data_IF_379483458967
#
_entry.id   IF_379483458967
#
_cell.length_a   1.000
_cell.length_b   1.000
_cell.length_c   1.000
_cell.angle_alpha   90.00
_cell.angle_beta   90.00
_cell.angle_gamma   90.00
#
_symmetry.space_group_name_H-M   'P 1'
#
loop_
_entity.id
_entity.type
_entity.pdbx_description
1 polymer ?
#
# COMPACT_ATOMS: atom_id res chain seq x y z
N UNK A 1 6.12 -47.97 60.90
CA UNK A 1 6.51 -47.50 59.59
C UNK A 1 4.90 -48.07 58.48
N UNK A 2 4.07 -47.25 58.17
CA UNK A 2 2.87 -47.25 57.33
C UNK A 2 2.18 -46.13 57.37
N UNK A 3 2.81 -44.95 56.54
CA UNK A 3 1.72 -44.04 56.39
C UNK A 3 1.82 -42.48 55.30
N UNK A 4 3.12 -42.44 54.56
CA UNK A 4 3.60 -41.80 53.89
C UNK A 4 3.38 -42.09 52.66
N UNK A 5 3.06 -43.27 51.85
CA UNK A 5 2.89 -43.34 50.77
C UNK A 5 1.29 -43.11 50.34
N UNK A 6 0.31 -42.81 51.13
CA UNK A 6 -1.32 -42.61 50.47
C UNK A 6 -1.40 -41.51 50.37
N UNK A 7 -0.55 -40.14 50.54
CA UNK A 7 -0.76 -38.66 50.29
C UNK A 7 -0.03 -38.30 49.19
N UNK A 8 1.11 -39.07 48.53
CA UNK A 8 1.53 -38.79 47.19
C UNK A 8 1.16 -39.49 46.10
N UNK A 9 0.03 -40.35 46.25
CA UNK A 9 -0.49 -40.92 45.39
C UNK A 9 -1.59 -39.79 45.44
N UNK A 10 -2.90 -39.94 46.16
CA UNK A 10 -3.93 -38.79 45.86
C UNK A 10 -3.25 -37.25 44.96
N UNK A 11 -2.13 -36.31 45.29
CA UNK A 11 -1.75 -35.46 44.89
C UNK A 11 -1.41 -35.72 43.73
N UNK A 12 -0.33 -36.69 43.08
CA UNK A 12 -0.35 -37.21 41.60
C UNK A 12 -1.52 -37.53 40.93
N UNK A 13 -2.38 -38.19 41.36
CA UNK A 13 -3.90 -38.72 41.09
C UNK A 13 -4.65 -36.91 41.00
N UNK A 14 -4.69 -36.08 41.75
CA UNK A 14 -5.43 -34.72 41.69
C UNK A 14 -4.25 -33.41 41.00
N UNK A 15 -3.04 -33.33 40.39
CA UNK A 15 -2.48 -33.07 39.54
C UNK A 15 -2.60 -33.69 38.20
N UNK A 16 -2.79 -35.35 38.29
CA UNK A 16 -2.92 -35.89 36.77
C UNK A 16 -4.55 -35.60 36.01
N UNK A 17 -5.74 -35.61 37.14
CA UNK A 17 -7.16 -34.72 37.07
C UNK A 17 -7.15 -33.25 36.61
N UNK A 18 -6.42 -32.52 37.52
CA UNK A 18 -6.55 -31.30 37.29
C UNK A 18 -5.62 -31.06 35.63
N UNK A 19 -4.63 -31.65 35.37
CA UNK A 19 -4.06 -31.13 33.98
C UNK A 19 -4.92 -31.89 32.66
N UNK A 20 -5.69 -33.22 33.34
CA UNK A 20 -6.29 -33.67 32.05
C UNK A 20 -8.15 -32.32 32.09
N UNK A 21 -8.50 -31.79 33.14
CA UNK A 21 -9.51 -31.07 33.59
C UNK A 21 -8.96 -29.47 32.23
N UNK A 22 -7.80 -29.64 32.12
CA UNK A 22 -7.24 -28.09 31.54
C UNK A 22 -7.49 -28.37 29.76
N UNK A 23 -7.19 -29.83 29.73
CA UNK A 23 -7.40 -30.49 27.97
C UNK A 23 -8.77 -30.28 27.95
N UNK A 24 -9.73 -30.06 28.55
CA UNK A 24 -11.53 -29.94 28.21
C UNK A 24 -11.60 -28.39 28.15
N UNK A 25 -11.07 -27.56 28.06
CA UNK A 25 -11.28 -26.28 27.80
C UNK A 25 -10.07 -25.28 26.86
N UNK A 26 -9.83 -26.73 25.70
CA UNK A 26 -9.33 -26.81 24.46
C UNK A 26 -11.27 -26.39 23.60
N UNK A 27 -11.67 -25.73 23.99
CA UNK A 27 -13.01 -25.41 23.29
C UNK A 27 -12.76 -25.08 21.87
N UNK A 28 -13.13 -25.05 20.88
CA UNK A 28 -13.40 -25.17 19.05
C UNK A 28 -14.13 -23.61 19.47
N UNK A 29 -13.04 -22.76 18.69
CA UNK A 29 -13.54 -21.44 18.14
C UNK A 29 -14.37 -21.82 16.93
N UNK A 30 -16.09 -21.50 17.06
CA UNK A 30 -16.86 -21.69 16.11
C UNK A 30 -16.89 -20.11 15.36
N UNK A 31 -15.80 -19.97 14.41
CA UNK A 31 -15.92 -19.07 13.79
C UNK A 31 -17.38 -19.02 12.79
N UNK A 32 -17.93 -17.69 13.41
CA UNK A 32 -18.93 -17.47 12.94
C UNK A 32 -19.32 -16.74 11.50
N UNK A 33 -19.18 -17.59 10.87
CA UNK A 33 -19.27 -17.15 9.35
C UNK A 33 -20.33 -16.52 9.10
N UNK A 34 -20.65 -15.43 8.76
CA UNK A 34 -21.80 -14.41 8.60
C UNK A 34 -21.95 -14.80 7.11
N UNK A 35 -22.87 -14.67 6.64
CA UNK A 35 -23.84 -14.70 5.36
C UNK A 35 -23.75 -13.66 4.89
N UNK A 36 -22.39 -13.07 3.67
CA UNK A 36 -22.46 -11.72 3.91
C UNK A 36 -23.13 -11.54 2.36
N UNK A 37 -23.72 -10.68 1.44
CA UNK A 37 -24.31 -10.16 0.03
C UNK A 37 -22.74 -10.11 -0.57
N UNK A 38 -22.54 -10.67 -1.48
CA UNK A 38 -21.94 -10.33 -2.26
C UNK A 38 -21.97 -9.34 -3.52
N UNK A 39 -21.51 -8.28 -4.02
CA UNK A 39 -21.91 -7.08 -4.31
C UNK A 39 -21.09 -7.61 -6.31
N UNK A 40 -21.86 -7.14 -7.15
CA UNK A 40 -21.74 -7.49 -8.83
C UNK A 40 -19.45 -7.32 -8.72
N UNK A 41 -19.05 -8.30 -8.96
CA UNK A 41 -17.52 -8.42 -9.66
C UNK A 41 -17.55 -7.16 -10.40
N UNK A 42 -16.36 -6.25 -10.14
CA UNK A 42 -16.08 -5.11 -11.20
C UNK A 42 -14.31 -5.06 -11.11
N UNK A 43 -14.21 -4.97 -12.34
CA UNK A 43 -12.49 -4.67 -13.12
C UNK A 43 -11.73 -3.35 -12.03
N UNK A 44 -10.46 -4.04 -11.67
CA UNK A 44 -9.56 -3.14 -11.09
C UNK A 44 -8.38 -3.35 -11.97
N UNK A 45 -8.17 -1.90 -11.87
CA UNK A 45 -6.93 -1.41 -12.85
C UNK A 45 -5.83 -0.83 -12.03
N UNK A 46 -5.07 -1.04 -11.48
CA UNK A 46 -3.64 -0.78 -11.01
C UNK A 46 -2.44 -0.16 -11.90
N UNK A 47 -2.76 0.75 -12.01
CA UNK A 47 -2.29 1.59 -13.35
C UNK A 47 -0.78 2.66 -12.30
N UNK A 48 0.30 2.17 -12.06
CA UNK A 48 0.80 3.02 -11.45
C UNK A 48 2.11 2.84 -12.24
N UNK A 49 2.65 4.03 -12.52
CA UNK A 49 3.55 4.36 -13.54
C UNK A 49 4.71 5.04 -12.51
N UNK A 50 5.86 4.56 -12.40
CA UNK A 50 6.52 4.98 -11.23
C UNK A 50 8.09 5.34 -12.23
N UNK A 51 8.64 6.51 -12.59
CA UNK A 51 9.90 7.00 -12.90
C UNK A 51 10.88 6.50 -11.27
N UNK A 52 11.53 6.18 -10.82
CA UNK A 52 12.86 6.36 -10.15
C UNK A 52 13.98 7.21 -10.82
N UNK A 53 14.35 8.35 -9.83
CA UNK A 53 15.60 8.98 -10.23
C UNK A 53 16.59 8.00 -10.25
N UNK A 54 17.65 8.89 -11.55
CA UNK A 54 18.71 7.62 -12.11
C UNK A 54 18.34 6.50 -12.56
N UNK A 55 17.09 6.20 -12.71
CA UNK A 55 16.65 5.42 -13.64
C UNK A 55 16.42 5.79 -15.36
N UNK A 56 15.59 5.17 -16.34
CA UNK A 56 15.62 5.88 -17.45
C UNK A 56 14.30 5.69 -18.09
N UNK A 57 13.44 5.05 -16.29
CA UNK A 57 12.25 4.93 -16.45
C UNK A 57 11.24 4.12 -17.63
N UNK A 58 11.73 2.95 -17.96
CA UNK A 58 11.15 3.05 -19.48
C UNK A 58 10.14 1.28 -19.61
N UNK A 59 10.80 0.83 -18.26
CA UNK A 59 9.94 -0.54 -17.89
C UNK A 59 8.99 -0.07 -16.73
N UNK A 60 7.46 -0.40 -17.36
CA UNK A 60 6.79 -0.27 -16.58
C UNK A 60 6.00 -1.03 -16.54
N UNK A 61 4.80 -1.46 -15.32
CA UNK A 61 3.77 -2.65 -15.47
C UNK A 61 2.57 -1.85 -14.66
N UNK A 62 1.34 -2.61 -15.24
CA UNK A 62 -0.19 -2.07 -15.21
C UNK A 62 -0.87 -3.88 -14.70
N UNK A 63 -1.30 -3.70 -13.84
CA UNK A 63 -1.85 -4.85 -13.14
C UNK A 63 -3.80 -4.48 -13.21
N UNK A 64 -4.22 -5.51 -13.93
CA UNK A 64 -5.47 -5.76 -14.14
C UNK A 64 -5.97 -6.87 -12.93
N UNK A 65 -6.93 -6.52 -12.69
CA UNK A 65 -7.77 -7.97 -12.02
C UNK A 65 -9.61 -7.65 -11.55
N UNK A 66 -10.00 -8.31 -10.68
CA UNK A 66 -11.37 -8.13 -10.47
C UNK A 66 -11.70 -8.20 -8.83
N UNK A 67 -12.65 -7.84 -8.76
CA UNK A 67 -12.47 -7.54 -7.14
C UNK A 67 -13.29 -9.09 -6.72
N UNK A 68 -13.43 -9.12 -5.47
CA UNK A 68 -13.63 -10.53 -4.94
C UNK A 68 -14.20 -10.36 -3.55
N UNK A 69 -15.06 -11.63 -3.76
CA UNK A 69 -16.15 -11.98 -2.31
C UNK A 69 -15.03 -11.46 -0.98
N UNK A 70 -15.75 -11.35 -0.07
CA UNK A 70 -14.95 -10.51 1.46
C UNK A 70 -14.34 -11.99 2.27
N UNK A 71 -14.38 -13.35 1.78
CA UNK A 71 -13.51 -14.57 2.35
C UNK A 71 -12.76 -14.85 1.19
N UNK A 72 -12.57 -14.30 0.17
CA UNK A 72 -11.60 -14.67 -0.79
C UNK A 72 -10.06 -13.97 -0.64
N UNK A 73 -9.01 -14.79 0.04
CA UNK A 73 -7.90 -14.46 0.03
C UNK A 73 -7.47 -14.17 -1.54
N UNK A 74 -7.90 -14.33 -2.08
CA UNK A 74 -7.31 -13.86 -3.59
C UNK A 74 -8.04 -13.21 -4.69
N UNK A 75 -7.83 -12.43 -5.21
CA UNK A 75 -8.41 -11.64 -6.73
C UNK A 75 -8.30 -12.15 -7.75
N UNK A 76 -9.19 -12.46 -8.70
CA UNK A 76 -9.13 -12.91 -10.03
C UNK A 76 -8.54 -11.73 -10.72
N UNK A 77 -7.65 -12.61 -12.06
CA UNK A 77 -7.25 -11.74 -12.89
C UNK A 77 -7.72 -11.20 -14.24
N UNK A 78 -7.31 -10.56 -14.92
CA UNK A 78 -7.75 -10.34 -16.15
C UNK A 78 -6.95 -10.39 -17.03
N UNK A 79 -6.83 -11.41 -18.13
CA UNK A 79 -5.74 -12.12 -19.03
C UNK A 79 -6.74 -11.17 -20.64
N UNK A 80 -5.80 -11.74 -21.47
CA UNK A 80 -6.00 -10.50 -22.51
C UNK A 80 -7.20 -9.18 -23.12
N UNK A 81 -6.34 -8.56 -21.85
CA UNK A 81 -7.14 -7.03 -22.03
C UNK A 81 -6.36 -6.04 -23.15
N UNK A 82 -6.30 -5.36 -23.38
CA UNK A 82 -5.19 -4.52 -25.10
C UNK A 82 -5.68 -2.81 -23.71
N UNK A 83 -3.72 -2.59 -23.60
CA UNK A 83 -3.38 -1.88 -22.64
C UNK A 83 -2.79 -1.06 -23.11
N UNK A 84 -2.88 0.50 -23.23
CA UNK A 84 -1.98 1.71 -23.68
C UNK A 84 -2.05 2.53 -22.81
N UNK A 85 -0.85 3.48 -23.18
CA UNK A 85 -0.90 5.27 -22.80
C UNK A 85 -0.56 5.48 -23.74
N UNK A 86 -0.96 6.84 -23.34
CA UNK A 86 -0.88 7.62 -24.73
C UNK A 86 -0.22 9.18 -23.99
N UNK A 87 0.71 10.11 -24.58
CA UNK A 87 0.81 11.15 -24.00
C UNK A 87 0.33 12.38 -24.24
N UNK A 88 0.34 13.41 -24.70
CA UNK A 88 -0.35 14.78 -24.81
C UNK A 88 0.94 15.18 -26.55
N UNK A 89 1.90 14.56 -26.67
CA UNK A 89 2.37 14.56 -27.88
C UNK A 89 2.18 13.49 -28.78
N UNK A 90 1.27 12.23 -28.71
CA UNK A 90 0.65 11.61 -29.52
C UNK A 90 1.53 10.24 -29.54
N UNK A 91 2.46 9.93 -28.53
CA UNK A 91 3.48 8.49 -28.84
C UNK A 91 3.07 7.46 -27.67
N UNK A 92 2.58 6.86 -28.36
CA UNK A 92 2.27 5.56 -27.78
C UNK A 92 2.85 4.10 -27.12
N UNK A 93 2.45 3.92 -25.99
CA UNK A 93 3.11 2.90 -25.08
C UNK A 93 2.30 1.75 -24.89
N UNK A 94 2.54 0.53 -25.72
CA UNK A 94 1.57 -0.36 -25.56
C UNK A 94 1.99 -1.38 -24.58
N UNK A 95 0.81 -1.88 -23.45
CA UNK A 95 1.54 -3.04 -22.46
C UNK A 95 1.05 -4.03 -22.88
N UNK A 96 1.98 -5.26 -23.34
CA UNK A 96 1.80 -6.29 -23.14
C UNK A 96 1.85 -7.64 -22.23
N UNK A 97 0.54 -8.19 -22.51
CA UNK A 97 0.67 -9.36 -21.08
C UNK A 97 1.76 -10.46 -21.26
N UNK A 98 2.26 -10.12 -20.06
CA UNK A 98 3.70 -11.11 -19.67
C UNK A 98 3.48 -12.15 -18.27
N UNK A 99 1.89 -12.14 -17.81
CA UNK A 99 1.23 -12.75 -17.27
C UNK A 99 -0.27 -13.07 -17.13
N UNK A 100 -1.13 -13.66 -16.17
CA UNK A 100 -2.49 -13.60 -16.18
C UNK A 100 -2.72 -11.71 -15.02
N UNK A 101 -3.07 -11.27 -16.14
CA UNK A 101 -3.33 -9.75 -15.09
C UNK A 101 -2.39 -8.96 -15.56
N UNK A 102 -1.16 -9.95 -15.42
CA UNK A 102 0.14 -8.49 -15.98
C UNK A 102 0.31 -7.98 -17.27
N UNK A 103 0.73 -7.03 -17.74
CA UNK A 103 0.98 -6.22 -18.58
C UNK A 103 2.27 -4.71 -18.65
N UNK A 104 3.16 -5.31 -19.25
CA UNK A 104 4.67 -4.68 -18.96
C UNK A 104 4.86 -3.51 -20.41
N UNK A 105 5.17 -2.39 -20.17
CA UNK A 105 6.11 -1.80 -21.23
C UNK A 105 7.32 -1.64 -21.34
N UNK A 106 7.98 -1.61 -21.96
CA UNK A 106 9.57 -1.88 -22.03
C UNK A 106 10.33 -0.21 -22.67
N UNK A 107 9.52 0.11 -23.29
CA UNK A 107 10.04 1.41 -23.89
C UNK A 107 9.03 2.64 -24.05
N UNK A 108 8.65 3.12 -22.56
CA UNK A 108 8.01 3.92 -21.93
C UNK A 108 9.05 5.64 -22.07
N UNK A 109 8.66 6.27 -22.13
CA UNK A 109 9.28 7.81 -22.02
C UNK A 109 9.05 8.98 -21.30
N UNK A 110 9.55 8.86 -20.19
CA UNK A 110 8.58 9.37 -18.79
C UNK A 110 9.21 10.66 -19.20
N UNK A 111 8.18 11.88 -19.08
CA UNK A 111 8.00 13.13 -19.24
C UNK A 111 7.60 13.77 -18.47
N UNK A 112 8.45 14.64 -17.23
CA UNK A 112 7.68 15.70 -16.16
C UNK A 112 6.83 16.85 -16.60
N UNK A 113 6.02 16.54 -16.09
CA UNK A 113 4.52 17.67 -16.05
C UNK A 113 3.83 17.31 -17.51
N UNK A 114 4.16 16.20 -17.99
CA UNK A 114 3.98 15.78 -19.15
C UNK A 114 2.35 15.16 -18.62
N UNK A 115 1.06 15.38 -19.47
CA UNK A 115 -0.01 14.61 -19.02
C UNK A 115 -0.56 13.64 -20.20
N UNK A 116 -0.60 12.53 -19.51
CA UNK A 116 -1.25 10.71 -19.72
C UNK A 116 -2.16 10.63 -19.84
N UNK A 117 -2.93 9.35 -20.97
CA UNK A 117 -4.29 9.29 -21.28
C UNK A 117 -3.59 7.54 -21.35
N UNK A 118 -4.67 6.95 -20.32
CA UNK A 118 -4.98 5.66 -20.46
C UNK A 118 -5.96 4.99 -20.74
N UNK A 119 -5.42 4.10 -21.80
CA UNK A 119 -6.52 3.51 -22.35
C UNK A 119 -6.33 1.82 -22.22
N UNK A 120 -7.71 1.03 -21.74
CA UNK A 120 -7.83 -0.09 -20.97
C UNK A 120 -8.80 -0.78 -21.71
N UNK A 121 -8.94 -1.36 -22.65
CA UNK A 121 -10.18 -2.31 -23.28
C UNK A 121 -9.90 -4.11 -22.73
N UNK A 122 -10.93 -4.53 -21.95
CA UNK A 122 -11.14 -5.97 -21.21
C UNK A 122 -12.23 -6.52 -21.09
N UNK A 123 -12.50 -7.30 -21.30
CA UNK A 123 -14.23 -7.93 -21.13
C UNK A 123 -15.53 -7.49 -22.21
N UNK A 124 -15.15 -6.78 -23.14
CA UNK A 124 -15.92 -6.13 -23.84
C UNK A 124 -16.28 -4.46 -23.30
N UNK A 125 -15.79 -4.00 -22.20
CA UNK A 125 -15.76 -2.85 -21.63
C UNK A 125 -14.36 -1.45 -21.92
N UNK A 126 -14.50 -0.44 -22.05
CA UNK A 126 -13.82 0.49 -22.56
C UNK A 126 -12.95 1.39 -21.45
N UNK A 127 -12.29 1.73 -21.46
CA UNK A 127 -11.99 2.27 -19.60
C UNK A 127 -10.97 3.49 -20.03
N UNK A 128 -10.81 4.84 -19.67
CA UNK A 128 -9.80 5.81 -19.62
C UNK A 128 -9.32 6.26 -18.64
N UNK A 129 -8.52 7.11 -18.33
CA UNK A 129 -8.17 7.84 -17.59
C UNK A 129 -6.95 8.66 -17.82
N UNK A 130 -6.97 9.78 -17.20
CA UNK A 130 -6.45 11.06 -17.78
C UNK A 130 -5.31 11.52 -16.26
N UNK A 131 -3.76 11.63 -16.65
CA UNK A 131 -3.28 12.48 -15.12
C UNK A 131 -1.57 12.88 -15.96
N UNK A 132 -1.24 13.36 -14.80
CA UNK A 132 0.21 14.02 -14.99
C UNK A 132 1.35 13.43 -14.43
N UNK A 133 2.54 12.93 -15.21
CA UNK A 133 3.34 12.84 -14.13
C UNK A 133 4.13 13.91 -13.72
N UNK A 134 4.41 13.55 -12.31
CA UNK A 134 4.70 15.00 -11.04
C UNK A 134 6.00 14.61 -10.74
N UNK A 135 7.01 15.69 -10.97
CA UNK A 135 8.19 15.06 -10.26
C UNK A 135 8.54 14.95 -8.77
N UNK A 136 9.40 14.81 -7.84
CA UNK A 136 9.78 14.77 -7.23
C UNK A 136 11.31 15.46 -6.52
N UNK A 137 11.15 16.05 -5.56
CA UNK A 137 12.58 16.50 -4.62
C UNK A 137 13.54 15.40 -4.10
N UNK A 138 14.67 15.29 -4.71
CA UNK A 138 15.15 14.27 -3.79
C UNK A 138 15.25 14.15 -1.79
N UNK A 139 15.69 12.89 -1.60
CA UNK A 139 15.82 12.89 -0.03
C UNK A 139 17.06 13.29 0.02
N UNK A 140 16.98 14.35 0.67
CA UNK A 140 18.61 14.97 1.28
C UNK A 140 19.60 14.22 2.09
N UNK A 141 18.92 13.73 2.81
CA UNK A 141 19.45 12.41 4.15
C UNK A 141 18.96 12.01 4.96
N UNK A 142 18.90 10.66 5.64
CA UNK A 142 18.32 9.77 6.57
C UNK A 142 18.93 10.08 7.81
N UNK A 143 18.49 9.99 9.07
CA UNK A 143 19.07 10.03 10.30
C UNK A 143 18.44 9.21 11.33
N UNK A 144 19.18 8.91 11.87
CA UNK A 144 18.81 7.58 13.21
C UNK A 144 18.91 8.88 14.34
N UNK A 145 17.71 8.22 14.83
CA UNK A 145 17.75 8.75 16.79
C UNK A 145 17.41 7.76 17.50
N UNK A 146 17.68 7.77 18.92
CA UNK A 146 16.94 6.86 20.15
C UNK A 146 15.60 8.12 20.44
N UNK A 147 14.71 8.13 20.66
CA UNK A 147 13.38 9.01 21.05
C UNK A 147 13.33 7.87 22.21
N UNK A 148 12.54 8.70 22.96
CA UNK A 148 11.57 7.84 24.51
C UNK A 148 9.94 8.05 24.13
N UNK A 149 9.43 6.58 23.42
CA UNK A 149 7.89 6.46 23.42
C UNK A 149 7.10 7.42 24.47
N UNK A 150 5.73 7.41 24.08
CA UNK A 150 4.83 7.42 24.83
C UNK A 150 4.95 6.78 26.24
N UNK A 151 5.34 5.56 26.07
CA UNK A 151 5.36 4.44 27.19
C UNK A 151 6.99 5.09 27.98
N UNK A 152 7.67 5.71 27.63
CA UNK A 152 8.69 5.73 28.38
C UNK A 152 10.20 5.23 28.04
N UNK A 153 9.63 3.62 26.68
CA UNK A 153 10.78 3.12 26.35
C UNK A 153 10.80 4.17 25.32
N UNK A 154 12.79 3.29 24.94
CA UNK A 154 13.75 4.35 23.99
C UNK A 154 12.95 3.46 22.84
N UNK A 155 12.94 4.33 21.72
CA UNK A 155 12.23 3.82 20.10
C UNK A 155 13.74 4.35 18.98
N UNK A 156 14.02 3.14 18.20
CA UNK A 156 14.34 4.02 17.17
C UNK A 156 13.44 4.58 16.47
N UNK A 157 14.18 5.63 15.87
CA UNK A 157 13.51 6.64 15.10
C UNK A 157 14.12 7.02 13.57
N UNK A 158 13.50 6.81 12.45
CA UNK A 158 14.53 7.31 11.37
C UNK A 158 14.03 8.44 11.09
N UNK A 159 14.26 9.41 10.65
CA UNK A 159 13.83 10.68 10.02
C UNK A 159 14.37 11.05 9.03
N UNK A 160 14.20 11.22 7.89
CA UNK A 160 14.56 11.78 6.41
C UNK A 160 13.95 13.08 6.15
N UNK A 161 15.22 13.71 5.80
CA UNK A 161 14.91 15.07 5.18
C UNK A 161 14.55 15.15 3.43
N UNK A 162 13.95 16.63 3.06
CA UNK A 162 14.22 16.72 1.61
C UNK A 162 13.34 18.22 1.54
N UNK A 163 14.06 18.82 0.74
CA UNK A 163 13.99 20.01 0.18
C UNK A 163 12.49 20.41 -0.70
N UNK A 164 11.64 21.14 -0.34
CA UNK A 164 10.93 21.75 -1.13
C UNK A 164 11.00 22.94 -2.24
N UNK A 165 10.37 22.99 -3.27
CA UNK A 165 10.43 24.11 -4.06
C UNK A 165 9.84 25.08 -3.57
N UNK A 166 10.15 26.67 -3.27
CA UNK A 166 9.54 27.93 -2.84
C UNK A 166 8.77 28.35 -3.98
N UNK A 167 8.62 27.71 -5.53
CA UNK A 167 7.30 28.51 -5.83
C UNK A 167 6.17 27.77 -6.53
N UNK A 168 6.05 26.43 -5.61
CA UNK A 168 5.27 25.59 -6.37
C UNK A 168 4.24 24.81 -5.58
N UNK A 169 2.65 24.62 -5.27
CA UNK A 169 2.37 23.64 -4.36
C UNK A 169 2.59 22.27 -4.70
N UNK A 170 2.77 21.49 -3.56
CA UNK A 170 3.41 20.12 -3.95
C UNK A 170 2.84 19.24 -2.88
N UNK A 171 2.04 17.51 -3.52
CA UNK A 171 1.73 16.96 -2.32
C UNK A 171 2.87 15.68 -2.90
N UNK A 172 3.12 14.96 -1.40
CA UNK A 172 3.92 13.89 -1.89
C UNK A 172 3.30 12.48 -0.72
N UNK A 173 3.75 11.58 -1.50
CA UNK A 173 3.38 9.97 -0.72
C UNK A 173 5.17 9.55 -0.22
N UNK A 174 5.03 9.26 0.91
CA UNK A 174 6.41 8.32 1.33
C UNK A 174 5.34 7.20 1.24
N UNK A 175 6.41 5.90 0.97
CA UNK A 175 6.14 4.33 1.52
C UNK A 175 7.64 3.74 2.23
N UNK A 176 7.41 3.22 3.11
CA UNK A 176 8.29 2.27 4.35
C UNK A 176 7.65 0.70 4.16
N UNK A 177 8.79 0.33 3.62
CA UNK A 177 8.75 -1.10 3.00
C UNK A 177 10.10 -1.49 4.16
N UNK A 178 9.72 -2.75 4.88
CA UNK A 178 10.56 -3.48 5.57
C UNK A 178 10.11 -4.92 5.79
N UNK A 179 11.45 -5.25 5.99
CA UNK A 179 11.06 -7.25 6.61
C UNK A 179 10.31 -7.47 7.26
N UNK A 180 10.00 -6.91 8.57
CA UNK A 180 9.26 -6.70 9.69
C UNK A 180 7.32 -6.08 9.53
N UNK A 181 7.44 -5.27 8.63
CA UNK A 181 6.12 -4.63 7.74
C UNK A 181 5.34 -6.00 7.50
N UNK A 182 3.96 -6.46 7.68
CA UNK A 182 3.47 -7.33 6.68
C UNK A 182 3.11 -6.84 5.37
N UNK A 183 2.38 -5.24 5.11
CA UNK A 183 2.39 -4.00 3.95
C UNK A 183 3.42 -2.76 3.99
N UNK A 184 3.52 -2.42 3.36
CA UNK A 184 4.34 -0.97 3.47
C UNK A 184 3.24 0.13 4.49
N UNK A 185 3.74 0.70 5.03
CA UNK A 185 3.39 1.90 5.43
C UNK A 185 3.45 3.22 4.54
N UNK A 186 2.63 3.94 4.66
CA UNK A 186 1.92 4.97 3.87
C UNK A 186 2.01 6.79 4.58
N UNK A 187 2.58 7.42 4.33
CA UNK A 187 2.30 8.79 4.81
C UNK A 187 1.94 9.63 3.44
N UNK A 188 1.18 10.46 4.35
CA UNK A 188 1.04 11.82 3.15
C UNK A 188 1.86 13.04 4.22
N UNK A 189 2.22 13.95 2.92
CA UNK A 189 2.14 14.89 3.17
C UNK A 189 2.55 16.49 2.04
N UNK A 190 2.04 17.43 2.27
CA UNK A 190 1.69 18.58 1.51
C UNK A 190 2.43 19.83 2.06
N UNK A 191 2.89 21.13 1.20
CA UNK A 191 3.77 21.99 1.36
C UNK A 191 3.43 23.23 1.82
N UNK A 192 1.95 23.22 1.58
CA UNK A 192 0.92 24.44 1.56
C UNK A 192 1.35 25.08 2.87
N UNK A 193 1.88 24.80 3.87
CA UNK A 193 2.62 25.75 4.99
C UNK A 193 4.03 25.87 4.92
N UNK A 194 4.64 25.20 4.08
CA UNK A 194 5.92 25.26 4.36
C UNK A 194 7.00 25.29 3.05
N UNK A 195 6.22 25.81 1.90
CA UNK A 195 7.07 25.97 0.88
C UNK A 195 8.53 26.60 0.81
N UNK A 196 9.25 25.70 -0.03
CA UNK A 196 10.62 26.46 -0.11
C UNK A 196 11.58 26.12 1.39
N UNK A 197 10.89 25.10 2.73
CA UNK A 197 11.29 25.30 3.72
C UNK A 197 12.45 23.48 3.19
N UNK A 198 13.06 23.00 3.97
CA UNK A 198 13.03 21.78 4.45
C UNK A 198 12.15 21.14 5.39
N UNK A 199 11.48 20.06 4.52
CA UNK A 199 10.85 19.13 5.16
C UNK A 199 11.38 18.04 5.85
N UNK A 200 10.70 17.54 7.20
CA UNK A 200 11.25 16.14 7.25
C UNK A 200 10.10 15.67 7.69
N UNK A 201 9.95 14.17 7.63
CA UNK A 201 9.35 12.92 8.51
C UNK A 201 9.66 12.15 9.28
N UNK A 202 9.16 11.20 9.56
CA UNK A 202 9.79 10.64 10.44
C UNK A 202 9.12 9.12 10.82
N UNK A 203 9.66 8.14 10.77
CA UNK A 203 9.15 6.58 10.70
C UNK A 203 9.88 6.33 12.09
N UNK A 204 9.18 5.04 12.85
CA UNK A 204 9.53 4.44 13.73
C UNK A 204 8.53 2.72 14.03
N UNK A 205 8.90 2.00 14.26
CA UNK A 205 8.33 0.30 14.07
C UNK A 205 8.95 0.35 15.86
N UNK A 206 8.13 0.15 16.88
CA UNK A 206 8.67 0.35 18.49
C UNK A 206 9.14 -1.32 18.67
N UNK A 207 8.04 -1.99 17.94
CA UNK A 207 8.20 -3.88 18.60
C UNK A 207 9.41 -4.12 17.79
N UNK A 208 9.39 -3.88 16.42
CA UNK A 208 10.02 -4.87 15.21
C UNK A 208 11.22 -3.90 14.86
N UNK A 209 11.45 -2.77 14.52
CA UNK A 209 12.87 -2.22 14.49
C UNK A 209 13.25 -2.23 15.04
N UNK A 210 14.77 -2.89 14.63
CA UNK A 210 15.97 -3.08 15.28
C UNK A 210 17.26 -3.02 14.65
N UNK A 211 18.57 -2.80 15.31
CA UNK A 211 19.74 -2.88 14.74
C UNK A 211 19.80 -4.29 13.56
N UNK A 212 20.16 -3.75 12.62
CA UNK A 212 20.56 -4.54 11.24
C UNK A 212 18.74 -4.95 10.62
N UNK A 213 17.86 -4.11 10.98
CA UNK A 213 16.61 -3.96 9.69
C UNK A 213 16.93 -2.76 8.78
N UNK A 214 16.64 -3.19 7.65
CA UNK A 214 16.43 -2.59 6.29
C UNK A 214 14.87 -2.36 6.10
N UNK A 215 15.15 -0.72 5.89
CA UNK A 215 13.94 0.31 5.81
C UNK A 215 13.77 0.53 4.46
N UNK A 216 13.12 0.55 3.59
CA UNK A 216 13.54 0.92 2.19
C UNK A 216 12.74 2.04 2.47
N UNK A 217 12.60 3.40 2.02
CA UNK A 217 12.12 4.57 1.79
C UNK A 217 11.73 5.09 0.37
N UNK A 218 10.30 4.99 -0.26
CA UNK A 218 10.25 5.57 -1.51
C UNK A 218 9.31 6.91 -1.44
N UNK A 219 10.37 7.66 -1.79
CA UNK A 219 9.42 9.28 -1.62
C UNK A 219 9.12 9.95 -2.77
N UNK A 220 7.80 9.91 -3.12
CA UNK A 220 6.98 10.32 -4.76
C UNK A 220 6.45 11.45 -4.43
N UNK A 221 6.48 12.53 -5.72
CA UNK A 221 6.01 13.66 -5.69
C UNK A 221 4.54 13.58 -6.65
N UNK A 222 3.27 13.33 -6.08
CA UNK A 222 1.87 13.03 -6.23
C UNK A 222 1.17 14.23 -7.07
N UNK A 223 0.13 13.94 -7.75
CA UNK A 223 -1.41 15.13 -7.93
C UNK A 223 -1.75 15.10 -6.42
N UNK A 224 -2.51 16.59 -6.85
CA UNK A 224 -3.32 16.63 -5.96
C UNK A 224 -4.26 15.91 -6.02
N UNK A 225 -5.12 15.22 -6.90
CA UNK A 225 -6.00 13.98 -6.98
C UNK A 225 -5.93 12.67 -6.78
N UNK A 226 -4.53 12.14 -6.83
CA UNK A 226 -4.18 11.26 -6.50
C UNK A 226 -3.98 10.78 -4.76
N UNK A 227 -3.00 12.58 -4.07
CA UNK A 227 -3.28 12.43 -2.89
C UNK A 227 -4.41 12.51 -2.06
N UNK A 228 -5.37 12.97 -2.55
CA UNK A 228 -7.04 13.21 -1.94
C UNK A 228 -7.74 11.81 -2.17
N UNK A 229 -7.34 11.16 -3.34
CA UNK A 229 -8.18 9.25 -2.94
C UNK A 229 -6.91 8.54 -2.34
N UNK A 230 -5.52 9.05 -2.07
CA UNK A 230 -4.75 8.18 -0.74
C UNK A 230 -5.47 8.07 0.57
N UNK A 231 -5.34 10.03 0.76
CA UNK A 231 -6.12 10.68 2.24
C UNK A 231 -7.65 9.74 2.12
N UNK A 232 -8.66 9.43 1.25
CA UNK A 232 -9.42 8.51 1.22
C UNK A 232 -9.26 6.98 1.86
N UNK A 233 -8.59 6.26 1.25
CA UNK A 233 -7.55 4.71 1.14
C UNK A 233 -7.64 4.92 2.67
N UNK A 234 -6.55 5.54 3.00
CA UNK A 234 -5.69 6.03 4.38
C UNK A 234 -6.67 5.71 5.43
N UNK A 235 -7.78 6.90 5.70
CA UNK A 235 -8.87 7.14 6.47
C UNK A 235 -9.57 5.65 6.80
N UNK A 236 -9.50 4.99 5.71
CA UNK A 236 -10.46 3.94 5.68
C UNK A 236 -9.55 2.98 6.68
N UNK A 237 -8.56 2.71 6.03
CA UNK A 237 -7.51 1.66 6.53
C UNK A 237 -7.10 1.97 8.06
N UNK A 238 -7.33 3.31 8.69
CA UNK A 238 -6.81 3.48 9.95
C UNK A 238 -8.11 3.67 10.86
N UNK A 239 -8.87 3.37 10.50
CA UNK A 239 -10.64 3.87 10.88
C UNK A 239 -11.09 2.77 11.87
N UNK A 240 -11.56 3.47 13.10
CA UNK A 240 -12.10 2.52 13.71
C UNK A 240 -13.42 1.53 13.83
N UNK A 241 -13.56 0.70 14.33
CA UNK A 241 -14.45 -0.48 13.38
C UNK A 241 -15.92 -0.21 13.89
N UNK A 242 -16.26 0.54 14.44
CA UNK A 242 -17.49 1.65 14.41
C UNK A 242 -17.76 3.04 13.56
N UNK A 243 -17.08 2.95 12.59
CA UNK A 243 -16.74 4.22 11.91
C UNK A 243 -17.34 3.86 11.25
N UNK A 244 -18.53 4.75 10.38
CA UNK A 244 -19.74 4.45 9.02
C UNK A 244 -18.51 3.70 7.99
N UNK A 245 -19.49 2.82 7.33
CA UNK A 245 -19.21 1.85 6.37
C UNK A 245 -18.58 2.58 5.24
N UNK A 246 -17.00 2.90 4.83
CA UNK A 246 -16.74 4.01 3.71
C UNK A 246 -17.55 4.14 2.87
N UNK A 247 -18.24 5.04 1.89
CA UNK A 247 -18.74 4.72 0.86
C UNK A 247 -17.74 4.27 -0.21
N UNK A 248 -18.27 3.94 -1.55
CA UNK A 248 -16.91 3.39 -2.88
C UNK A 248 -16.14 4.31 -2.71
N UNK A 249 -15.17 4.49 -2.52
CA UNK A 249 -13.53 5.31 -3.20
C UNK A 249 -13.55 4.90 -4.87
N UNK A 250 -13.61 5.92 -5.18
CA UNK A 250 -13.58 6.07 -6.70
C UNK A 250 -12.03 6.64 -7.24
N UNK A 251 -11.66 6.22 -8.02
CA UNK A 251 -10.28 6.65 -8.67
C UNK A 251 -10.74 7.22 -9.63
N UNK A 252 -9.33 7.74 -10.48
CA UNK A 252 -9.99 8.52 -12.13
C UNK A 252 -10.11 7.73 -13.34
N UNK A 253 -10.47 6.52 -12.60
CA UNK A 253 -10.65 5.17 -14.11
C UNK A 253 -12.04 5.46 -14.24
N UNK A 254 -12.40 6.04 -15.59
CA UNK A 254 -13.86 5.80 -15.93
C UNK A 254 -14.23 4.96 -17.51
N UNK A 255 -15.14 4.08 -16.96
CA UNK A 255 -16.19 3.69 -18.46
C UNK A 255 -16.36 4.50 -19.15
N UNK A 256 -16.28 4.29 -20.54
CA UNK A 256 -16.56 5.23 -21.75
C UNK A 256 -17.81 4.68 -22.23
N UNK A 257 -18.05 3.37 -22.19
CA UNK A 257 -19.58 2.74 -22.75
C UNK A 257 -20.45 2.91 -21.44
N UNK A 258 -20.07 2.63 -20.12
CA UNK A 258 -21.36 3.00 -19.22
C UNK A 258 -20.62 3.25 -18.17
N UNK A 259 -21.04 4.87 -17.44
CA UNK A 259 -20.38 5.48 -16.78
C UNK A 259 -21.08 4.64 -15.13
N UNK A 260 -22.03 3.77 -14.78
CA UNK A 260 -22.27 2.83 -14.10
C UNK A 260 -21.85 2.15 -13.34
N UNK A 261 -20.77 1.46 -14.53
CA UNK A 261 -20.04 0.16 -14.75
C UNK A 261 -18.40 0.70 -14.28
N UNK A 262 -18.21 1.10 -13.45
CA UNK A 262 -17.17 1.97 -13.60
C UNK A 262 -15.94 0.68 -12.81
N UNK A 263 -14.74 1.14 -13.30
CA UNK A 263 -13.62 0.39 -12.35
C UNK A 263 -12.96 1.00 -11.58
N UNK A 264 -12.92 -0.13 -10.63
CA UNK A 264 -11.75 0.44 -9.08
C UNK A 264 -10.45 0.78 -9.53
N UNK A 265 -9.34 0.94 -9.03
CA UNK A 265 -8.22 1.56 -9.09
C UNK A 265 -7.75 3.02 -9.41
N UNK A 266 -6.96 2.96 -9.63
CA UNK A 266 -6.11 4.35 -10.40
C UNK A 266 -5.09 4.74 -10.98
N UNK A 267 -5.24 5.50 -12.36
CA UNK A 267 -3.95 5.47 -12.98
C UNK A 267 -3.40 6.68 -12.69
N UNK A 268 -2.07 7.12 -11.80
CA UNK A 268 -1.45 7.70 -11.30
C UNK A 268 -0.10 7.46 -12.29
N UNK A 269 0.82 8.83 -12.50
CA UNK A 269 2.56 8.97 -13.00
C UNK A 269 2.79 9.43 -11.82
N UNK A 270 3.91 9.24 -11.37
CA UNK A 270 5.03 10.32 -10.74
C UNK A 270 6.55 9.43 -11.14
N UNK A 271 7.34 10.47 -10.79
CA UNK A 271 9.31 9.92 -10.34
C UNK A 271 8.99 10.18 -9.14
N UNK A 272 10.01 9.56 -8.42
CA UNK A 272 9.95 8.77 -7.21
C UNK A 272 11.79 8.45 -6.58
N UNK A 273 12.08 8.94 -5.46
CA UNK A 273 13.35 8.79 -5.05
C UNK A 273 13.48 7.54 -4.10
N UNK A 274 14.66 6.80 -4.07
CA UNK A 274 14.25 5.90 -3.18
C UNK A 274 16.14 5.64 -2.55
N UNK A 275 15.57 5.29 -1.25
CA UNK A 275 16.67 5.20 -0.33
C UNK A 275 16.72 3.68 0.44
N UNK A 276 17.29 3.00 0.52
CA UNK A 276 17.57 2.08 1.45
C UNK A 276 18.34 2.34 2.57
N UNK A 277 17.85 2.23 3.62
CA UNK A 277 18.82 2.57 5.18
C UNK A 277 18.47 1.56 6.36
N UNK A 278 20.26 0.99 6.77
CA UNK A 278 20.21 -0.18 7.58
C UNK A 278 20.27 0.45 8.80
N UNK A 279 19.15 0.21 9.91
CA UNK A 279 19.11 0.07 11.05
C UNK A 279 20.29 0.04 11.68
N UNK A 280 20.91 1.27 12.26
CA UNK A 280 22.44 0.96 13.19
C UNK A 280 22.22 0.28 14.66
#
# INVERSE_FOLDING_TARGET
MQRLEKYNFKNKALTLVSFLFVLFFSSCEDTVTLDLETGETKIVVDAEIIWQKGTTGNEQTIKISKTAPYYNNTTPKVSGAQVRIENKNGDIFTFNETGPGLYVCTNFVPVINMDYTLYVTAEGQSFTAVEKLTSVTPIDKVEQNIVPDFGGEDIIELTFYYKDPADEVNYYLTDYKSGFLLFPEYELTNDELFNGNQISTRFSDEDKMKPGSIVEITHRGVSKNFYNYMNLLLEVYGGSPFSIPPGNIRGNIVNTSDSNNFAFGYFRLCEADKVSYVVK
#
